data_IF_920768568878
#
_entry.id   IF_920768568878
#
_cell.length_a   1.000
_cell.length_b   1.000
_cell.length_c   1.000
_cell.angle_alpha   90.00
_cell.angle_beta   90.00
_cell.angle_gamma   90.00
#
_symmetry.space_group_name_H-M   'P 1'
#
loop_
_entity.id
_entity.type
_entity.pdbx_description
1 polymer ?
#
# COMPACT_ATOMS: atom_id res chain seq x y z
N UNK A 1 -10.42 7.56 6.45
CA UNK A 1 -9.93 7.85 5.50
C UNK A 1 -8.51 7.65 5.42
N UNK A 2 -8.09 6.63 4.54
CA UNK A 2 -6.77 6.36 4.47
C UNK A 2 -5.99 7.41 3.00
N UNK A 3 -4.97 7.58 3.68
CA UNK A 3 -4.26 9.01 2.62
C UNK A 3 -3.36 8.31 1.51
N UNK A 4 -3.16 9.00 0.53
CA UNK A 4 -2.40 8.49 -0.79
C UNK A 4 -1.36 7.95 -0.83
N UNK A 5 -0.78 7.71 0.50
CA UNK A 5 0.47 7.00 0.82
C UNK A 5 0.32 5.73 0.65
N UNK A 6 -0.58 5.35 1.50
CA UNK A 6 -1.64 4.40 2.37
C UNK A 6 -2.18 3.22 1.03
N UNK A 7 -3.17 4.15 0.65
CA UNK A 7 -3.84 3.62 -0.70
C UNK A 7 -2.81 2.87 -1.58
N UNK A 8 -1.73 4.02 -2.26
CA UNK A 8 -0.52 3.47 -2.74
C UNK A 8 0.37 2.41 -2.36
N UNK A 9 0.73 1.82 -1.03
CA UNK A 9 0.68 0.82 -0.74
C UNK A 9 0.00 -0.28 -0.77
N UNK A 10 -1.25 -0.37 -0.41
CA UNK A 10 -1.87 -0.79 -0.24
C UNK A 10 -2.23 -1.86 -1.57
N UNK A 11 -2.54 -0.67 -3.11
CA UNK A 11 -2.34 -1.14 -4.53
C UNK A 11 -1.84 -1.86 -4.79
N UNK A 12 -0.14 -1.30 -4.24
CA UNK A 12 1.42 -2.14 -4.74
C UNK A 12 0.62 -3.90 -4.41
N UNK A 13 0.67 -3.91 -3.01
CA UNK A 13 0.42 -5.80 -2.73
C UNK A 13 -0.46 -6.10 -3.01
N UNK A 14 -1.88 -5.49 -3.32
CA UNK A 14 -2.83 -6.30 -4.03
C UNK A 14 -2.25 -6.72 -5.35
N UNK A 15 -2.07 -5.92 -6.14
CA UNK A 15 -1.50 -6.03 -7.22
C UNK A 15 -0.47 -7.70 -7.55
N UNK A 16 0.66 -7.43 -6.69
CA UNK A 16 1.77 -8.39 -6.38
C UNK A 16 0.81 -10.07 -5.87
N UNK A 17 -0.08 -9.70 -4.82
CA UNK A 17 -0.81 -10.76 -4.82
C UNK A 17 -1.59 -11.12 -5.65
N UNK A 18 -2.23 -10.41 -6.71
CA UNK A 18 -2.57 -11.06 -8.20
C UNK A 18 -1.81 -11.67 -8.78
N UNK A 19 -0.89 -10.74 -9.45
CA UNK A 19 0.04 -11.55 -10.01
C UNK A 19 0.75 -12.85 -9.40
N UNK A 20 1.08 -13.37 -8.28
CA UNK A 20 1.23 -14.40 -7.68
C UNK A 20 -0.37 -15.27 -7.82
N UNK A 21 -1.81 -15.33 -8.38
CA UNK A 21 -2.39 -15.78 -8.11
C UNK A 21 -2.81 -16.03 -6.47
N UNK A 22 -2.68 -15.06 -5.72
CA UNK A 22 -3.04 -15.41 -4.27
C UNK A 22 -4.51 -15.38 -3.95
N UNK A 23 -4.84 -15.86 -3.21
CA UNK A 23 -6.21 -15.79 -2.48
C UNK A 23 -5.99 -14.91 -1.10
N UNK A 24 -6.75 -13.78 -0.51
CA UNK A 24 -6.77 -13.05 0.49
C UNK A 24 -6.14 -13.71 1.90
N UNK A 25 -7.09 -14.89 1.98
CA UNK A 25 -6.69 -16.18 2.64
C UNK A 25 -5.09 -16.51 2.58
N UNK A 26 -4.63 -16.74 1.33
CA UNK A 26 -2.95 -17.20 1.03
C UNK A 26 -2.21 -16.01 1.53
N UNK A 27 -2.54 -14.94 1.49
CA UNK A 27 -1.87 -13.96 1.60
C UNK A 27 -1.83 -13.51 3.05
N UNK A 28 -2.78 -13.82 4.03
CA UNK A 28 -3.06 -13.58 5.57
C UNK A 28 -2.36 -14.98 6.19
N UNK A 29 -2.37 -16.04 5.92
CA UNK A 29 -1.55 -17.49 6.50
C UNK A 29 -0.16 -17.02 5.68
N UNK A 30 0.61 -16.61 5.16
CA UNK A 30 1.88 -16.04 4.76
C UNK A 30 2.41 -15.45 5.77
N UNK A 31 0.92 -14.21 6.15
CA UNK A 31 1.61 -12.77 6.77
C UNK A 31 1.57 -13.58 8.35
N UNK A 32 1.02 -13.80 8.54
CA UNK A 32 0.58 -14.25 9.91
C UNK A 32 -0.64 -13.47 10.92
N UNK A 33 -1.60 -13.16 9.38
CA UNK A 33 -2.60 -12.33 9.94
C UNK A 33 -3.82 -13.55 9.77
N UNK A 34 -4.71 -12.35 10.09
CA UNK A 34 -6.25 -12.89 9.86
C UNK A 34 -6.36 -12.52 8.23
N UNK A 35 -7.75 -13.69 7.57
CA UNK A 35 -8.11 -13.15 6.11
C UNK A 35 -8.96 -11.89 6.55
N UNK A 36 -9.54 -11.96 7.64
CA UNK A 36 -10.49 -10.44 7.39
C UNK A 36 -9.73 -9.29 7.72
N UNK A 37 -8.24 -9.21 8.39
CA UNK A 37 -7.43 -8.06 8.09
C UNK A 37 -7.01 -7.54 6.52
N UNK A 38 -6.31 -8.75 6.31
CA UNK A 38 -6.22 -8.73 4.33
C UNK A 38 -7.53 -8.44 3.18
N UNK A 39 -8.39 -8.44 4.19
CA UNK A 39 -9.47 -7.89 3.42
C UNK A 39 -10.30 -6.67 4.04
N UNK A 40 -10.07 -6.12 5.08
CA UNK A 40 -9.80 -4.62 5.41
C UNK A 40 -9.20 -4.05 5.22
N UNK A 41 -7.57 -4.55 5.42
CA UNK A 41 -6.78 -3.53 4.37
C UNK A 41 -6.84 -3.31 2.87
N UNK A 42 -7.55 -4.18 2.11
CA UNK A 42 -7.75 -3.98 0.64
C UNK A 42 -8.85 -3.21 0.43
N UNK A 43 -9.64 -3.00 1.53
CA UNK A 43 -11.08 -1.99 1.95
C UNK A 43 -10.63 -0.83 1.92
N UNK A 44 -10.94 0.47 1.14
CA UNK A 44 -10.84 2.00 1.35
C UNK A 44 -11.42 2.21 2.08
N UNK A 45 -13.02 1.67 2.32
CA UNK A 45 -13.73 2.02 3.56
C UNK A 45 -13.19 1.79 4.36
N UNK A 46 -12.08 0.99 5.09
CA UNK A 46 -11.63 0.48 6.21
C UNK A 46 -10.44 0.57 7.02
N UNK A 47 -10.13 1.15 8.35
CA UNK A 47 -9.36 1.71 8.40
C UNK A 47 -7.93 1.24 8.72
N UNK A 48 -7.94 -0.04 8.65
CA UNK A 48 -6.68 -1.11 8.81
C UNK A 48 -5.71 -0.71 7.38
N UNK A 49 -4.66 -0.83 7.74
CA UNK A 49 -3.04 -0.88 6.87
C UNK A 49 -2.43 -1.34 7.11
N UNK A 50 -1.40 -1.62 6.57
CA UNK A 50 0.22 -2.50 6.66
C UNK A 50 0.69 -1.51 7.50
N UNK A 51 1.52 -2.01 8.69
CA UNK A 51 2.71 -1.34 9.00
C UNK A 51 4.01 -1.87 8.93
N UNK A 52 5.15 -1.46 9.14
CA UNK A 52 6.27 -1.51 8.91
C UNK A 52 6.46 -2.81 8.89
N UNK A 53 6.40 -3.79 9.91
CA UNK A 53 6.85 -5.32 10.12
C UNK A 53 5.79 -5.98 9.05
N UNK A 54 4.49 -5.88 8.88
CA UNK A 54 4.01 -6.01 7.43
C UNK A 54 4.47 -6.24 6.00
N UNK A 55 5.10 -4.49 6.14
CA UNK A 55 6.04 -4.26 4.54
C UNK A 55 7.05 -5.50 4.27
N UNK A 56 7.94 -5.09 5.96
CA UNK A 56 8.95 -6.30 5.55
C UNK A 56 8.61 -7.70 5.58
N UNK A 57 7.95 -8.04 6.22
CA UNK A 57 7.39 -9.58 5.15
C UNK A 57 7.17 -9.86 4.50
N UNK A 58 6.14 -8.84 3.56
CA UNK A 58 5.43 -8.83 2.36
C UNK A 58 6.20 -8.60 1.30
N UNK A 59 7.83 -8.30 1.02
CA UNK A 59 8.78 -7.60 0.83
C UNK A 59 9.80 -9.62 0.44
N UNK A 60 9.49 -10.38 1.66
CA UNK A 60 9.53 -11.36 1.70
C UNK A 60 9.64 -12.55 1.17
N UNK A 61 7.83 -12.16 1.16
CA UNK A 61 6.94 -13.04 0.49
C UNK A 61 6.95 -12.61 -0.64
N UNK A 62 6.99 -11.53 -1.28
CA UNK A 62 6.97 -11.23 -2.69
C UNK A 62 8.32 -11.75 -3.41
N UNK A 63 9.32 -11.65 -2.51
CA UNK A 63 11.02 -11.79 -3.15
C UNK A 63 11.30 -10.45 -3.99
N UNK A 64 10.76 -9.13 -3.29
CA UNK A 64 11.48 -7.80 -3.64
C UNK A 64 12.00 -6.98 -2.40
N UNK A 65 12.43 -5.81 -2.99
CA UNK A 65 13.04 -4.83 -2.00
C UNK A 65 11.31 -3.82 -1.32
N UNK A 66 11.21 -4.09 0.26
CA UNK A 66 10.82 -3.43 0.51
C UNK A 66 10.22 -1.52 0.09
N UNK A 67 11.41 -1.09 -0.92
CA UNK A 67 10.84 -0.02 -1.30
C UNK A 67 9.89 0.01 -2.39
N UNK A 68 10.03 -1.33 -3.21
CA UNK A 68 9.16 -1.64 -3.96
C UNK A 68 7.56 -1.26 -3.26
N UNK A 69 7.29 -1.02 -2.69
CA UNK A 69 5.84 -1.09 -2.42
C UNK A 69 5.82 0.20 -1.80
N UNK A 70 7.04 1.79 -1.75
CA UNK A 70 6.55 2.78 -1.74
C UNK A 70 6.50 3.62 -3.21
N UNK A 71 6.40 5.49 -3.02
CA UNK A 71 5.99 6.09 -3.90
C UNK A 71 7.95 6.76 -4.03
N UNK A 72 8.48 6.88 -5.48
CA UNK A 72 9.49 7.32 -5.43
C UNK A 72 9.74 8.45 -4.56
N UNK A 73 8.56 9.62 -4.95
CA UNK A 73 8.58 10.53 -4.60
C UNK A 73 7.44 11.12 -3.47
N UNK A 74 7.07 11.94 -2.28
CA UNK A 74 6.03 12.03 -1.53
C UNK A 74 4.87 12.42 -2.15
N UNK A 75 3.93 12.00 -1.56
CA UNK A 75 2.36 12.51 -2.03
C UNK A 75 2.03 13.88 -1.59
N UNK A 76 2.56 15.47 -2.09
CA UNK A 76 2.09 16.37 -1.24
C UNK A 76 0.37 16.26 -1.54
N UNK A 77 -0.70 16.42 0.03
CA UNK A 77 -2.24 16.04 -0.23
C UNK A 77 -1.83 18.24 0.27
N UNK A 78 -1.06 18.97 0.52
CA UNK A 78 -1.23 20.70 1.14
C UNK A 78 -0.77 21.59 0.48
N UNK A 79 0.49 21.23 -0.68
CA UNK A 79 0.82 22.34 -1.78
C UNK A 79 -0.01 22.78 -2.58
N UNK A 80 -0.92 24.08 -2.25
CA UNK A 80 -1.62 24.36 -3.37
C UNK A 80 -0.61 24.41 -4.88
N UNK A 81 -0.93 24.54 -5.84
CA UNK A 81 0.13 24.58 -6.85
C UNK A 81 0.73 26.22 -7.04
N UNK A 82 1.97 26.45 -6.92
CA UNK A 82 2.67 27.54 -6.98
C UNK A 82 1.69 28.08 -8.22
N UNK A 83 0.93 29.33 -8.02
CA UNK A 83 0.31 30.29 -8.80
C UNK A 83 1.77 30.64 -9.94
N UNK A 84 1.34 30.28 -10.92
CA UNK A 84 2.86 30.48 -12.08
C UNK A 84 2.48 32.09 -12.06
N UNK A 85 3.84 32.86 -11.80
CA UNK A 85 4.30 34.24 -11.99
C UNK A 85 4.43 34.47 -13.22
N UNK A 86 3.29 33.81 -14.43
CA UNK A 86 3.48 34.47 -15.16
C UNK A 86 2.12 35.16 -15.80
N UNK A 87 2.09 36.48 -15.37
CA UNK A 87 1.96 37.71 -15.80
C UNK A 87 2.08 39.32 -14.88
N UNK A 88 3.34 39.50 -15.39
CA UNK A 88 3.97 40.63 -15.09
C UNK A 88 4.11 41.50 -16.35
#
# INVERSE_FOLDING_TARGET
MKSKIELFVIDRVRKLRYEEKMSQAKLADLLGVTKAFVGNVENENREEKYNLNHINELAVIFNCSVKSFFPDEPFDDNREQPVSDENL
#
